data_IF_889803793723
#
_entry.id   IF_889803793723
#
_cell.length_a   1.000
_cell.length_b   1.000
_cell.length_c   1.000
_cell.angle_alpha   90.00
_cell.angle_beta   90.00
_cell.angle_gamma   90.00
#
_symmetry.space_group_name_H-M   'P 1'
#
loop_
_entity.id
_entity.type
_entity.pdbx_description
1 polymer ?
#
# COMPACT_ATOMS: atom_id res chain seq x y z
N UNK A 1 63.65 -15.12 -31.37
CA UNK A 1 63.55 -16.74 -31.28
C UNK A 1 62.80 -16.86 -30.14
N UNK A 2 61.41 -16.95 -30.74
CA UNK A 2 60.55 -18.45 -31.00
C UNK A 2 61.06 -18.94 -29.42
N UNK A 3 60.05 -19.81 -28.80
CA UNK A 3 58.38 -19.82 -29.65
C UNK A 3 57.92 -20.90 -27.99
N UNK A 4 56.41 -20.63 -27.65
CA UNK A 4 55.93 -22.01 -27.57
C UNK A 4 55.70 -22.48 -26.19
N UNK A 5 54.70 -22.97 -25.24
CA UNK A 5 53.39 -22.70 -25.72
C UNK A 5 52.43 -23.86 -24.55
N UNK A 6 51.00 -23.42 -23.89
CA UNK A 6 50.13 -24.37 -24.03
C UNK A 6 49.77 -25.15 -22.60
N UNK A 7 48.77 -25.06 -22.42
CA UNK A 7 47.26 -25.87 -22.00
C UNK A 7 47.46 -25.89 -20.38
N UNK A 8 45.84 -24.93 -19.75
CA UNK A 8 44.67 -25.08 -19.87
C UNK A 8 43.97 -27.05 -19.67
N UNK A 9 43.42 -26.81 -18.83
CA UNK A 9 41.73 -27.39 -18.65
C UNK A 9 42.05 -27.77 -17.15
N UNK A 10 41.32 -27.32 -16.77
CA UNK A 10 39.83 -27.38 -16.61
C UNK A 10 38.92 -28.06 -14.94
N UNK A 11 38.20 -27.55 -14.10
CA UNK A 11 36.98 -27.41 -14.71
C UNK A 11 36.11 -27.20 -13.35
N UNK A 12 34.91 -27.29 -13.40
CA UNK A 12 33.56 -26.73 -14.05
C UNK A 12 32.18 -26.65 -13.13
N UNK A 13 31.62 -25.89 -13.01
CA UNK A 13 30.03 -26.57 -13.14
C UNK A 13 29.04 -24.91 -13.53
N UNK A 14 29.11 -24.41 -14.40
CA UNK A 14 27.58 -24.22 -15.20
C UNK A 14 26.94 -25.42 -15.25
N UNK A 15 25.59 -24.99 -14.57
CA UNK A 15 24.68 -25.69 -14.63
C UNK A 15 23.64 -24.91 -14.56
N UNK A 16 22.72 -24.81 -15.84
CA UNK A 16 21.59 -24.56 -16.90
C UNK A 16 21.82 -22.86 -17.23
N UNK A 17 22.54 -22.89 -18.66
CA UNK A 17 21.93 -22.06 -19.65
C UNK A 17 20.69 -23.20 -20.13
N UNK A 18 19.81 -22.57 -19.68
CA UNK A 18 18.34 -22.96 -20.13
C UNK A 18 16.98 -22.13 -19.61
N UNK A 19 17.07 -20.36 -19.69
CA UNK A 19 15.78 -20.29 -19.85
C UNK A 19 16.04 -18.80 -20.62
N UNK A 20 16.45 -19.33 -22.06
CA UNK A 20 16.09 -17.86 -23.29
C UNK A 20 14.53 -18.17 -23.02
N UNK A 21 13.93 -17.39 -22.33
CA UNK A 21 12.18 -16.65 -22.27
C UNK A 21 12.12 -16.51 -21.11
N UNK A 22 12.22 -15.01 -20.76
CA UNK A 22 11.76 -14.36 -19.77
C UNK A 22 12.32 -13.09 -19.15
N UNK A 23 12.83 -12.21 -20.00
CA UNK A 23 13.26 -11.08 -19.30
C UNK A 23 12.61 -10.22 -19.13
N UNK A 24 11.50 -10.25 -18.37
CA UNK A 24 10.56 -9.03 -18.41
C UNK A 24 11.20 -8.31 -17.07
N UNK A 25 11.51 -7.30 -17.64
CA UNK A 25 12.15 -5.99 -16.21
C UNK A 25 10.68 -5.39 -15.55
N UNK A 26 11.00 -5.06 -14.69
CA UNK A 26 9.96 -4.72 -13.98
C UNK A 26 9.00 -3.46 -14.65
N UNK A 27 9.71 -2.86 -15.24
CA UNK A 27 9.79 -1.55 -16.08
C UNK A 27 8.86 -1.91 -17.15
N UNK A 28 8.83 -3.47 -18.23
CA UNK A 28 7.95 -3.49 -18.98
C UNK A 28 6.81 -4.12 -18.16
N UNK A 29 6.28 -5.10 -17.20
CA UNK A 29 5.23 -5.22 -16.08
C UNK A 29 4.66 -3.64 -16.02
N UNK A 30 5.47 -2.50 -15.72
CA UNK A 30 4.84 -1.11 -15.77
C UNK A 30 3.85 -0.61 -16.53
N UNK A 31 4.37 -0.99 -17.98
CA UNK A 31 4.21 -0.28 -19.12
C UNK A 31 2.98 -1.32 -19.54
N UNK A 32 3.10 -2.26 -19.70
CA UNK A 32 1.89 -3.31 -19.87
C UNK A 32 0.20 -2.88 -19.34
N UNK A 33 0.68 -2.10 -18.44
CA UNK A 33 -0.88 -1.89 -17.85
C UNK A 33 -1.88 -0.76 -18.37
N UNK A 34 -1.83 -1.08 -19.51
CA UNK A 34 -2.85 -0.48 -20.62
C UNK A 34 -4.22 -1.73 -20.79
N UNK A 35 -4.46 -2.04 -19.57
CA UNK A 35 -6.06 -2.68 -18.77
C UNK A 35 -7.03 -1.91 -19.36
N UNK A 36 -6.97 -2.39 -20.95
CA UNK A 36 -8.36 -1.91 -21.36
C UNK A 36 -8.88 -2.34 -20.22
N UNK A 37 -10.28 -1.30 -19.82
CA UNK A 37 -10.82 -1.35 -18.09
C UNK A 37 -12.50 -2.46 -19.03
N UNK A 38 -12.96 -3.94 -18.21
CA UNK A 38 -13.45 -4.58 -18.82
C UNK A 38 -14.75 -2.84 -18.66
N UNK A 39 -15.11 -2.41 -19.91
CA UNK A 39 -16.79 -1.80 -19.98
C UNK A 39 -18.21 -2.65 -19.97
N UNK A 40 -18.10 -3.21 -18.86
CA UNK A 40 -19.27 -4.00 -17.97
C UNK A 40 -19.34 -3.38 -16.53
N UNK A 41 -19.81 -2.14 -16.83
CA UNK A 41 -21.17 -1.68 -16.14
C UNK A 41 -22.39 -2.31 -16.12
N UNK A 42 -22.37 -2.79 -15.03
CA UNK A 42 -23.61 -3.76 -14.91
C UNK A 42 -24.79 -2.71 -15.39
N UNK A 43 -25.56 -2.85 -16.20
CA UNK A 43 -26.95 -2.21 -16.62
C UNK A 43 -27.51 -2.76 -15.10
N UNK A 44 -28.04 -1.38 -14.31
CA UNK A 44 -28.88 -1.68 -13.48
C UNK A 44 -30.28 -2.49 -13.65
N UNK A 45 -30.15 -3.87 -12.99
CA UNK A 45 -31.52 -4.49 -12.76
C UNK A 45 -32.45 -3.68 -13.62
N UNK A 46 -33.15 -4.32 -14.40
CA UNK A 46 -34.46 -3.73 -15.55
C UNK A 46 -35.80 -3.77 -14.14
N UNK A 47 -36.09 -3.30 -13.92
CA UNK A 47 -37.03 -3.13 -12.42
C UNK A 47 -38.11 -4.15 -12.48
N UNK A 48 -38.61 -4.85 -13.65
CA UNK A 48 -39.14 -6.02 -13.87
C UNK A 48 -38.43 -7.49 -13.23
N UNK A 49 -37.13 -7.39 -13.29
CA UNK A 49 -36.11 -8.60 -12.97
C UNK A 49 -36.54 -8.24 -11.17
N UNK A 50 -36.43 -7.10 -10.94
CA UNK A 50 -36.46 -7.08 -9.15
C UNK A 50 -37.39 -7.89 -8.22
N UNK A 51 -38.85 -7.54 -9.63
CA UNK A 51 -39.95 -7.65 -9.03
C UNK A 51 -40.54 -9.16 -9.24
N UNK A 52 -39.84 -9.68 -10.69
CA UNK A 52 -40.06 -11.21 -10.67
C UNK A 52 -39.10 -12.27 -9.84
N UNK A 53 -37.69 -11.61 -9.50
CA UNK A 53 -37.19 -12.25 -8.12
C UNK A 53 -37.67 -12.10 -7.02
N UNK A 54 -38.36 -10.88 -6.51
CA UNK A 54 -39.13 -11.07 -5.03
C UNK A 54 -40.46 -11.72 -4.94
N UNK A 55 -41.15 -11.84 -6.58
CA UNK A 55 -42.62 -12.93 -6.55
C UNK A 55 -41.86 -14.72 -6.25
N UNK A 56 -40.92 -14.86 -6.88
CA UNK A 56 -40.31 -16.22 -6.77
C UNK A 56 -39.74 -16.66 -5.76
N UNK A 57 -39.33 -15.56 -4.89
CA UNK A 57 -38.96 -16.04 -3.55
C UNK A 57 -40.01 -16.35 -2.67
N UNK A 58 -40.89 -15.68 -2.71
CA UNK A 58 -41.85 -15.57 -1.82
C UNK A 58 -43.17 -16.19 -2.20
N UNK A 59 -43.30 -16.63 -3.88
CA UNK A 59 -44.69 -17.16 -4.62
C UNK A 59 -44.40 -18.58 -4.63
N UNK A 60 -43.06 -19.07 -4.41
CA UNK A 60 -42.85 -20.92 -4.82
C UNK A 60 -43.13 -22.01 -3.79
N UNK A 61 -44.14 -21.36 -2.41
CA UNK A 61 -45.06 -22.93 -1.77
C UNK A 61 -46.36 -22.53 -2.27
N UNK A 62 -46.75 -22.20 -3.57
CA UNK A 62 -47.93 -22.30 -3.96
C UNK A 62 -47.68 -23.65 -4.97
N UNK A 63 -47.71 -24.52 -4.29
CA UNK A 63 -48.18 -25.64 -4.80
C UNK A 63 -49.47 -26.09 -5.45
N UNK A 64 -49.36 -26.53 -6.80
CA UNK A 64 -50.15 -27.09 -7.55
C UNK A 64 -51.35 -27.44 -7.10
N UNK A 65 -52.43 -26.61 -6.62
CA UNK A 65 -53.84 -26.97 -6.44
C UNK A 65 -55.20 -26.76 -6.80
N UNK A 66 -55.12 -27.52 -8.63
CA UNK A 66 -56.26 -26.79 -9.03
C UNK A 66 -57.94 -26.93 -8.20
N UNK A 67 -58.19 -25.72 -8.61
CA UNK A 67 -59.87 -25.86 -8.29
C UNK A 67 -60.39 -25.97 -6.95
N UNK A 68 -60.43 -25.08 -6.12
CA UNK A 68 -61.84 -24.40 -5.47
C UNK A 68 -61.54 -22.87 -4.67
N UNK A 69 -62.57 -21.90 -5.14
CA UNK A 69 -62.38 -20.73 -4.16
C UNK A 69 -61.74 -19.91 -4.36
N UNK A 70 -61.61 -18.84 -5.06
CA UNK A 70 -61.37 -17.24 -5.80
C UNK A 70 -61.45 -16.58 -3.91
N UNK A 71 -61.81 -17.05 -3.01
CA UNK A 71 -62.22 -15.98 -1.57
C UNK A 71 -61.14 -15.78 -0.51
N UNK A 72 -60.07 -16.95 -0.56
CA UNK A 72 -58.93 -17.50 0.54
C UNK A 72 -57.40 -16.90 -0.11
N UNK A 73 -57.45 -16.38 -1.29
CA UNK A 73 -56.07 -16.33 -2.10
C UNK A 73 -55.53 -14.39 -1.67
N UNK A 74 -56.79 -13.69 -1.05
CA UNK A 74 -56.51 -12.73 -1.43
C UNK A 74 -56.17 -11.57 -0.19
N UNK A 75 -55.69 -12.02 1.20
CA UNK A 75 -55.17 -11.88 2.42
C UNK A 75 -53.70 -11.78 2.38
N UNK A 76 -53.43 -10.94 1.49
CA UNK A 76 -51.32 -10.79 1.98
C UNK A 76 -51.83 -9.80 3.02
N UNK A 77 -51.28 -10.12 3.88
CA UNK A 77 -51.44 -9.22 4.97
C UNK A 77 -50.67 -8.34 4.96
N UNK A 78 -51.35 -6.85 4.76
CA UNK A 78 -50.31 -5.84 4.06
C UNK A 78 -49.03 -5.25 5.32
N UNK A 79 -49.72 -5.26 6.44
CA UNK A 79 -49.16 -5.34 8.03
C UNK A 79 -48.19 -5.74 7.95
N UNK A 80 -48.22 -7.52 7.92
CA UNK A 80 -46.67 -8.15 7.78
C UNK A 80 -45.78 -8.19 6.50
N UNK A 81 -46.46 -7.30 5.59
CA UNK A 81 -45.40 -7.14 4.25
C UNK A 81 -44.88 -5.51 4.64
N UNK A 82 -45.58 -5.17 5.03
CA UNK A 82 -45.08 -3.32 5.35
C UNK A 82 -44.21 -3.56 6.38
N UNK A 83 -44.10 -4.55 7.58
CA UNK A 83 -43.05 -5.11 8.69
C UNK A 83 -42.02 -5.46 8.06
N UNK A 84 -42.16 -6.33 6.98
CA UNK A 84 -41.15 -7.06 6.59
C UNK A 84 -40.24 -6.23 5.80
N UNK A 85 -41.01 -5.06 5.11
CA UNK A 85 -40.24 -4.29 4.56
C UNK A 85 -39.40 -3.08 5.35
N UNK A 86 -40.11 -2.62 6.26
CA UNK A 86 -39.70 -2.04 7.80
C UNK A 86 -38.06 -2.76 8.06
N UNK A 87 -38.66 -3.93 8.20
CA UNK A 87 -37.12 -4.67 9.00
C UNK A 87 -36.52 -5.21 8.07
N UNK A 88 -36.31 -5.06 6.50
CA UNK A 88 -35.61 -5.29 5.58
C UNK A 88 -34.51 -4.27 5.59
N UNK A 89 -35.22 -3.03 5.38
CA UNK A 89 -34.98 -1.70 5.44
C UNK A 89 -33.61 -1.20 6.47
N UNK A 90 -34.47 -1.15 7.59
CA UNK A 90 -33.53 -1.03 8.93
C UNK A 90 -32.25 -2.02 9.19
N UNK A 91 -32.34 -3.49 8.44
CA UNK A 91 -31.27 -4.52 8.51
C UNK A 91 -30.53 -3.64 7.09
N UNK A 92 -30.52 -3.24 6.10
CA UNK A 92 -29.95 -2.68 4.91
C UNK A 92 -29.67 -1.47 5.29
N UNK A 93 -30.21 -0.51 6.08
CA UNK A 93 -29.56 0.73 6.63
C UNK A 93 -28.40 0.06 7.77
N UNK A 94 -28.69 -0.56 8.57
CA UNK A 94 -27.99 -0.92 9.42
C UNK A 94 -26.40 -1.18 9.25
N UNK A 95 -26.49 -1.76 8.51
CA UNK A 95 -24.96 -3.37 7.54
C UNK A 95 -24.32 -2.04 6.76
N UNK A 96 -25.13 -1.00 6.12
CA UNK A 96 -24.45 0.28 5.69
C UNK A 96 -23.97 1.22 6.30
N UNK A 97 -24.42 1.70 7.56
CA UNK A 97 -23.24 2.34 8.56
C UNK A 97 -22.26 1.11 9.01
N UNK A 98 -22.54 -0.03 9.13
CA UNK A 98 -21.20 -0.79 9.71
C UNK A 98 -20.43 -1.08 9.04
N UNK A 99 -20.84 -1.38 7.34
CA UNK A 99 -19.50 -1.02 6.68
C UNK A 99 -18.64 -0.23 6.79
N UNK A 100 -19.88 1.33 6.23
CA UNK A 100 -19.12 2.53 5.97
C UNK A 100 -18.03 2.84 7.32
N UNK A 101 -18.32 2.59 8.32
CA UNK A 101 -17.16 2.24 9.87
C UNK A 101 -16.24 1.34 9.71
N UNK A 102 -16.24 0.43 8.96
CA UNK A 102 -15.31 -0.65 9.36
C UNK A 102 -14.07 0.07 7.54
N UNK A 103 -14.91 0.68 6.89
CA UNK A 103 -14.50 1.10 5.41
C UNK A 103 -13.42 2.16 6.25
N UNK A 104 -13.99 3.56 7.07
CA UNK A 104 -13.43 4.68 7.40
C UNK A 104 -12.01 4.01 8.58
N UNK A 105 -12.65 2.99 9.20
CA UNK A 105 -11.36 2.20 10.28
C UNK A 105 -10.01 1.66 9.55
N UNK A 106 -10.06 1.10 8.41
CA UNK A 106 -9.42 0.49 7.46
C UNK A 106 -8.51 1.60 6.63
N UNK A 107 -9.20 2.86 6.30
CA UNK A 107 -8.71 3.81 5.82
C UNK A 107 -7.58 4.55 6.81
N UNK A 108 -8.31 4.86 7.60
CA UNK A 108 -7.48 5.93 8.81
C UNK A 108 -5.95 4.44 9.54
N UNK A 109 -6.15 3.06 9.30
CA UNK A 109 -4.70 2.18 9.29
C UNK A 109 -4.07 2.14 8.09
N UNK A 110 -4.66 2.82 7.16
CA UNK A 110 -3.90 2.42 5.97
C UNK A 110 -3.12 4.03 5.56
N UNK A 111 -3.77 4.99 6.30
CA UNK A 111 -2.92 5.93 6.49
C UNK A 111 -2.24 6.11 7.43
N UNK A 112 -2.28 5.81 8.17
CA UNK A 112 -1.27 5.68 9.81
C UNK A 112 0.20 4.43 8.72
N UNK A 113 -0.43 3.61 8.71
CA UNK A 113 0.84 2.57 8.10
C UNK A 113 1.40 3.11 6.70
N UNK A 114 0.83 3.82 6.13
CA UNK A 114 1.56 4.64 4.89
C UNK A 114 2.50 5.86 5.46
N UNK A 115 1.72 6.92 6.15
CA UNK A 115 2.70 7.71 6.43
C UNK A 115 3.97 7.07 7.82
N UNK A 116 4.14 6.10 8.10
CA UNK A 116 4.71 5.51 9.13
C UNK A 116 6.10 4.88 8.09
N UNK A 117 5.31 4.29 7.02
CA UNK A 117 6.55 3.27 6.38
C UNK A 117 6.97 4.71 5.06
N UNK A 118 6.25 5.73 5.19
CA UNK A 118 7.15 6.90 4.24
C UNK A 118 7.94 7.84 5.08
N UNK A 119 7.86 7.84 6.57
CA UNK A 119 8.40 8.06 7.11
C UNK A 119 9.72 7.70 7.59
N UNK A 120 10.16 6.14 8.09
CA UNK A 120 10.78 5.20 7.58
C UNK A 120 11.93 4.79 6.66
N UNK A 121 11.02 5.42 5.72
CA UNK A 121 11.72 5.29 4.04
C UNK A 121 12.81 6.37 4.17
N UNK A 122 11.83 7.77 4.07
CA UNK A 122 12.90 9.09 4.23
C UNK A 122 13.86 9.42 5.09
N UNK A 123 14.18 8.06 6.51
CA UNK A 123 14.87 8.21 6.95
C UNK A 123 16.21 7.47 6.71
N UNK A 124 15.33 6.12 5.95
CA UNK A 124 16.61 5.60 5.23
C UNK A 124 17.68 6.30 4.05
N UNK A 125 16.59 7.13 3.40
CA UNK A 125 17.50 7.83 2.61
C UNK A 125 17.98 9.16 2.47
N UNK A 126 17.56 9.42 3.79
CA UNK A 126 18.44 10.88 4.53
C UNK A 126 20.26 10.01 5.12
N UNK A 127 19.82 8.91 5.69
CA UNK A 127 21.23 7.72 5.93
C UNK A 127 22.18 7.61 4.84
N UNK A 128 21.38 7.25 3.37
CA UNK A 128 21.96 7.05 2.32
C UNK A 128 22.38 7.83 1.47
N UNK A 129 21.92 9.62 1.46
CA UNK A 129 21.94 10.97 1.05
C UNK A 129 22.92 11.19 1.56
N UNK A 130 23.08 11.87 3.09
CA UNK A 130 24.23 12.16 3.79
C UNK A 130 24.58 11.32 4.91
N UNK A 131 25.35 10.14 4.92
CA UNK A 131 25.57 9.43 6.17
C UNK A 131 26.51 10.07 7.11
N UNK A 132 27.29 11.20 7.08
CA UNK A 132 27.90 11.81 8.14
C UNK A 132 26.85 13.04 8.79
N UNK A 133 25.88 13.37 8.14
CA UNK A 133 24.99 14.20 8.79
C UNK A 133 24.12 13.48 9.61
N UNK A 134 22.95 12.28 9.11
CA UNK A 134 22.48 11.12 9.29
C UNK A 134 23.20 10.63 10.70
N UNK A 135 24.63 10.12 10.43
CA UNK A 135 25.08 9.66 11.86
C UNK A 135 25.23 10.66 12.94
N UNK A 136 25.71 11.98 12.69
CA UNK A 136 25.92 12.70 13.71
C UNK A 136 24.35 13.38 14.49
N UNK A 137 23.24 13.49 13.62
CA UNK A 137 22.10 14.09 14.46
C UNK A 137 21.19 13.00 14.88
N UNK A 138 21.30 11.69 14.55
CA UNK A 138 20.70 10.20 15.02
C UNK A 138 21.36 9.48 15.69
N UNK A 139 23.08 9.60 16.18
CA UNK A 139 23.19 8.90 16.91
C UNK A 139 23.56 9.12 18.21
N UNK A 140 22.93 8.73 19.22
CA UNK A 140 22.88 8.61 20.31
C UNK A 140 24.40 8.75 21.26
N UNK A 141 25.05 8.25 20.62
CA UNK A 141 26.62 8.23 20.69
C UNK A 141 27.04 9.13 19.62
N UNK A 142 26.73 10.60 19.57
CA UNK A 142 27.45 11.51 18.99
C UNK A 142 28.97 11.57 19.16
N UNK A 143 30.29 11.40 18.27
CA UNK A 143 32.01 11.85 18.21
C UNK A 143 31.63 13.47 19.03
N UNK A 144 30.94 13.91 19.82
CA UNK A 144 30.77 14.96 20.42
C UNK A 144 32.28 15.16 21.23
N UNK A 145 32.71 13.82 21.23
CA UNK A 145 34.64 14.39 22.12
C UNK A 145 35.07 14.74 20.82
N UNK A 146 35.00 13.89 19.46
CA UNK A 146 36.32 14.23 18.71
C UNK A 146 35.73 16.09 18.03
N UNK A 147 34.57 16.38 17.91
CA UNK A 147 33.93 17.65 17.46
C UNK A 147 34.54 18.55 18.30
N UNK A 148 34.17 18.59 19.39
CA UNK A 148 34.57 19.42 21.07
C UNK A 148 36.29 19.40 21.06
N UNK A 149 37.01 18.53 20.33
CA UNK A 149 39.08 18.31 20.53
C UNK A 149 38.82 18.95 19.48
N UNK A 150 38.52 18.89 18.57
CA UNK A 150 38.70 20.13 16.83
C UNK A 150 38.31 21.37 17.38
N UNK A 151 37.00 21.42 17.59
CA UNK A 151 36.68 23.15 18.27
C UNK A 151 37.72 23.76 19.23
N UNK A 152 37.74 23.06 20.47
CA UNK A 152 39.08 23.33 20.97
C UNK A 152 40.72 23.62 20.45
N UNK A 153 40.68 22.61 19.94
CA UNK A 153 41.81 23.29 19.38
C UNK A 153 42.21 24.33 18.46
N UNK A 154 40.78 24.30 17.43
CA UNK A 154 41.05 25.50 16.66
C UNK A 154 40.74 26.94 17.25
N UNK A 155 39.93 26.84 17.85
CA UNK A 155 39.91 28.48 19.42
C UNK A 155 41.27 28.30 19.84
N UNK A 156 42.00 27.77 20.37
CA UNK A 156 43.39 27.94 20.48
C UNK A 156 44.73 28.61 19.57
N UNK A 157 44.25 27.52 18.47
CA UNK A 157 44.97 28.21 16.76
C UNK A 157 44.66 29.62 16.50
N UNK A 158 43.11 29.95 16.94
CA UNK A 158 42.68 31.34 16.53
C UNK A 158 43.30 32.34 17.58
N UNK A 159 43.06 32.29 19.00
CA UNK A 159 44.07 32.68 20.31
C UNK A 159 45.60 32.47 19.74
N UNK A 160 46.35 32.01 19.47
CA UNK A 160 47.76 31.94 19.24
C UNK A 160 48.11 33.00 18.26
N UNK A 161 47.22 32.56 17.24
CA UNK A 161 47.21 33.38 15.56
C UNK A 161 47.45 34.93 16.02
N UNK A 162 45.72 34.97 16.92
CA UNK A 162 45.75 36.61 17.33
C UNK A 162 46.67 37.34 18.13
N UNK A 163 47.55 36.90 18.93
CA UNK A 163 48.48 37.23 19.84
C UNK A 163 49.82 37.42 19.18
N UNK A 164 49.64 36.59 18.00
CA UNK A 164 50.89 36.46 17.00
C UNK A 164 50.62 37.74 16.19
N UNK A 165 49.43 38.29 15.90
CA UNK A 165 49.05 39.35 15.17
C UNK A 165 49.26 40.64 16.24
N UNK A 166 49.21 40.75 17.41
CA UNK A 166 49.11 42.04 17.73
C UNK A 166 50.81 42.13 18.08
N UNK A 167 51.27 41.06 18.34
CA UNK A 167 52.83 41.35 18.65
C UNK A 167 53.56 41.87 17.38
N UNK A 168 53.14 41.40 16.07
CA UNK A 168 53.56 41.83 14.83
C UNK A 168 53.44 43.80 14.46
N UNK A 169 51.99 43.45 14.98
CA UNK A 169 51.18 44.83 14.72
C UNK A 169 51.79 46.34 15.74
N UNK A 170 52.40 45.42 16.85
CA UNK A 170 53.01 46.47 18.27
C UNK A 170 54.33 46.57 17.91
N UNK A 171 54.93 46.01 16.76
CA UNK A 171 56.51 46.44 16.10
C UNK A 171 56.20 47.35 14.83
#
# INVERSE_FOLDING_TARGET
>A
MNRNSHHTLGSSSTLWADNTNSSSTLRARLRSQDASAPTSSPKPPTYHHVYQQFRACFGADAGSTRYDDPSRADRIDVESFAQAGINLHASATAQLIEAHSDIQSRISRFVGESSATLSESDAIYANIAYPLSATLCHSDNFPNASILSHLTNLKKEISSAKEELQRLGAE
#
